data_IF_076552550703
#
_entry.id   IF_076552550703
#
_cell.length_a   1.000
_cell.length_b   1.000
_cell.length_c   1.000
_cell.angle_alpha   90.00
_cell.angle_beta   90.00
_cell.angle_gamma   90.00
#
_symmetry.space_group_name_H-M   'P 1'
#
loop_
_entity.id
_entity.type
_entity.pdbx_description
1 polymer ?
#
# COMPACT_ATOMS: atom_id res chain seq x y z
N UNK A 1 15.47 -53.39 0.54
CA UNK A 1 13.67 -52.50 0.52
C UNK A 1 14.33 -51.41 1.88
N UNK A 2 14.36 -50.30 1.88
CA UNK A 2 14.28 -49.28 2.49
C UNK A 2 14.04 -47.86 2.23
N UNK A 3 13.92 -47.72 0.93
CA UNK A 3 13.98 -46.36 0.25
C UNK A 3 12.39 -45.87 0.39
N UNK A 4 11.31 -46.28 0.50
CA UNK A 4 10.23 -46.10 0.12
C UNK A 4 9.55 -45.33 0.90
N UNK A 5 9.64 -45.20 2.49
CA UNK A 5 8.98 -44.74 3.73
C UNK A 5 9.94 -42.96 3.67
N UNK A 6 10.80 -42.64 2.96
CA UNK A 6 11.54 -41.53 3.08
C UNK A 6 10.45 -40.55 2.33
N UNK A 7 9.91 -41.15 0.92
CA UNK A 7 9.47 -40.78 -0.05
C UNK A 7 7.82 -39.80 0.64
N UNK A 8 7.30 -40.73 1.64
CA UNK A 8 6.05 -40.87 1.79
C UNK A 8 5.87 -39.27 2.82
N UNK A 9 6.73 -39.75 4.23
CA UNK A 9 7.07 -38.69 5.07
C UNK A 9 7.03 -37.14 4.28
N UNK A 10 8.38 -36.93 3.40
CA UNK A 10 8.24 -36.20 2.74
C UNK A 10 6.98 -35.24 1.98
N UNK A 11 6.47 -36.20 1.70
CA UNK A 11 5.18 -35.39 0.85
C UNK A 11 4.30 -35.07 2.01
N UNK A 12 4.03 -35.55 3.22
CA UNK A 12 3.01 -35.15 4.41
C UNK A 12 3.65 -34.15 4.71
N UNK A 13 5.16 -33.78 5.18
CA UNK A 13 5.43 -32.47 5.06
C UNK A 13 4.93 -31.51 4.43
N UNK A 14 5.69 -31.47 3.42
CA UNK A 14 4.57 -30.40 2.22
C UNK A 14 3.65 -30.20 2.24
N UNK A 15 2.52 -31.39 2.04
CA UNK A 15 1.27 -30.80 1.98
C UNK A 15 0.75 -29.98 3.58
N UNK A 16 1.25 -30.16 4.75
CA UNK A 16 0.81 -29.91 5.87
C UNK A 16 1.43 -28.73 5.98
N UNK A 17 2.89 -27.87 5.40
CA UNK A 17 3.07 -27.15 4.92
C UNK A 17 1.99 -26.03 4.24
N UNK A 18 1.52 -26.58 3.17
CA UNK A 18 0.94 -26.17 2.52
C UNK A 18 -0.50 -25.93 2.81
N UNK A 19 -1.18 -26.55 3.94
CA UNK A 19 -2.15 -26.71 4.12
C UNK A 19 -2.08 -25.66 5.15
N UNK A 20 -0.88 -25.53 6.14
CA UNK A 20 -0.78 -24.78 7.39
C UNK A 20 -0.46 -22.97 6.72
N UNK A 21 0.01 -23.33 5.70
CA UNK A 21 0.32 -21.68 4.59
C UNK A 21 -1.66 -21.49 4.23
N UNK A 22 -2.09 -22.04 3.83
CA UNK A 22 -3.56 -21.97 3.55
C UNK A 22 -4.18 -21.37 4.21
N UNK A 23 -4.10 -21.94 5.74
CA UNK A 23 -4.78 -21.90 6.93
C UNK A 23 -4.54 -20.15 7.51
N UNK A 24 -3.01 -19.77 7.36
CA UNK A 24 -2.78 -18.50 7.42
C UNK A 24 -3.64 -17.38 6.92
N UNK A 25 -3.41 -17.90 5.64
CA UNK A 25 -4.47 -16.87 4.69
C UNK A 25 -5.96 -16.76 4.49
N UNK A 26 -6.14 -18.22 5.15
CA UNK A 26 -7.57 -17.52 5.82
C UNK A 26 -7.98 -17.45 7.33
N UNK A 27 -7.22 -17.11 7.99
CA UNK A 27 -7.20 -16.41 9.29
C UNK A 27 -7.19 -15.16 9.58
N UNK A 28 -6.29 -14.49 8.53
CA UNK A 28 -5.97 -13.04 8.40
C UNK A 28 -7.13 -12.34 7.80
N UNK A 29 -7.98 -11.41 7.83
CA UNK A 29 -8.85 -10.69 6.78
C UNK A 29 -8.06 -9.99 5.82
N UNK A 30 -8.13 -10.41 4.80
CA UNK A 30 -8.07 -9.69 3.74
C UNK A 30 -8.65 -8.01 3.30
N UNK A 31 -7.53 -7.26 3.71
CA UNK A 31 -7.62 -5.84 3.61
C UNK A 31 -7.64 -5.07 2.28
N UNK A 32 -7.12 -5.99 1.28
CA UNK A 32 -7.23 -5.51 0.41
C UNK A 32 -9.27 -5.23 -0.26
N UNK A 33 -9.68 -4.08 -0.54
CA UNK A 33 -11.04 -4.97 -0.83
C UNK A 33 -11.47 -4.43 -2.34
N UNK A 34 -10.21 -4.77 -3.17
CA UNK A 34 -10.28 -4.79 -4.45
C UNK A 34 -9.37 -3.34 -5.16
N UNK A 35 -9.61 -3.18 -6.55
CA UNK A 35 -8.83 -2.00 -7.15
C UNK A 35 -9.74 -1.65 -8.23
N UNK A 36 -9.70 -0.81 -8.64
CA UNK A 36 -9.82 0.05 -10.07
C UNK A 36 -8.73 -0.47 -10.89
N UNK A 37 -9.35 -0.69 -12.26
CA UNK A 37 -8.08 -0.04 -13.52
C UNK A 37 -7.94 0.38 -14.18
N UNK A 38 -7.31 1.67 -14.15
CA UNK A 38 -7.74 2.78 -15.07
C UNK A 38 -7.78 2.11 -16.98
N UNK A 39 -7.09 1.20 -17.13
CA UNK A 39 -7.42 0.93 -18.39
C UNK A 39 -6.33 0.92 -19.15
N UNK A 40 -5.38 2.29 -18.99
CA UNK A 40 -4.26 2.39 -20.09
C UNK A 40 -3.38 2.18 -19.88
N UNK A 41 -2.23 2.25 -20.30
CA UNK A 41 -0.71 1.59 -19.92
C UNK A 41 -0.48 3.04 -19.45
N UNK A 42 -0.39 3.35 -17.83
CA UNK A 42 0.06 4.31 -17.84
C UNK A 42 1.59 3.92 -16.57
N UNK A 43 2.35 4.88 -16.86
CA UNK A 43 3.41 4.88 -16.20
C UNK A 43 3.33 4.71 -14.47
N UNK A 44 2.10 5.26 -13.91
CA UNK A 44 2.35 5.46 -12.74
C UNK A 44 0.72 6.01 -12.54
N UNK A 45 -0.01 6.36 -11.45
CA UNK A 45 -1.11 7.37 -10.86
C UNK A 45 -0.65 7.89 -9.71
N UNK A 46 -0.75 9.24 -9.62
CA UNK A 46 -0.63 10.32 -8.17
C UNK A 46 -2.39 10.13 -7.38
N UNK A 47 -2.47 10.05 -6.52
CA UNK A 47 -3.86 10.29 -6.01
C UNK A 47 -3.25 11.83 -5.02
N UNK A 48 -4.54 12.41 -4.92
CA UNK A 48 -4.23 13.99 -4.57
C UNK A 48 -5.26 13.87 -3.09
N UNK A 49 -4.41 14.47 -1.92
CA UNK A 49 -4.77 14.92 -0.93
C UNK A 49 -6.87 15.76 -0.92
N UNK A 50 -7.78 15.61 0.00
CA UNK A 50 -8.76 15.93 -0.14
C UNK A 50 -9.24 16.33 1.25
N UNK A 51 -10.17 17.22 1.32
CA UNK A 51 -11.47 17.35 2.35
C UNK A 51 -12.74 16.75 2.15
N UNK A 52 -12.70 16.11 1.16
CA UNK A 52 -13.80 14.99 0.90
C UNK A 52 -13.91 13.47 1.61
N UNK A 53 -15.20 13.38 2.31
CA UNK A 53 -15.04 11.64 2.44
C UNK A 53 -15.09 10.78 2.23
N UNK A 54 -15.58 10.92 0.53
CA UNK A 54 -15.63 9.77 -0.25
C UNK A 54 -15.32 9.96 -1.69
N UNK A 55 -14.66 11.35 -2.30
CA UNK A 55 -14.20 11.47 -3.37
C UNK A 55 -12.93 11.87 -3.25
N UNK A 56 -12.06 11.31 -4.68
CA UNK A 56 -10.57 11.53 -4.69
C UNK A 56 -9.90 12.17 -6.18
N UNK A 57 -9.25 13.32 -6.27
CA UNK A 57 -8.32 13.17 -8.02
C UNK A 57 -7.62 12.24 -7.80
N UNK A 58 -7.24 11.39 -8.59
CA UNK A 58 -5.97 11.19 -9.01
C UNK A 58 -5.56 11.57 -10.88
N UNK A 59 -4.22 11.03 -10.95
CA UNK A 59 -3.75 11.59 -12.44
C UNK A 59 -2.81 10.81 -12.62
N UNK A 60 -3.01 10.37 -13.91
CA UNK A 60 -1.46 9.38 -14.62
C UNK A 60 -0.75 10.61 -14.82
N UNK A 61 0.77 9.74 -15.09
CA UNK A 61 1.50 10.02 -15.37
C UNK A 61 1.65 11.03 -16.74
N UNK A 62 0.39 10.14 -17.61
CA UNK A 62 0.02 11.09 -19.26
C UNK A 62 -0.72 11.79 -19.21
N UNK A 63 -0.70 12.67 -17.87
CA UNK A 63 -2.05 13.84 -17.76
C UNK A 63 -3.34 13.88 -17.96
N UNK A 64 -4.04 12.49 -17.81
CA UNK A 64 -5.09 12.29 -17.20
C UNK A 64 -5.84 12.67 -15.81
N UNK A 65 -6.78 13.25 -16.01
CA UNK A 65 -7.56 13.08 -14.76
C UNK A 65 -8.53 12.36 -14.32
N UNK A 66 -8.66 12.00 -12.91
CA UNK A 66 -9.95 10.86 -12.97
C UNK A 66 -10.57 11.21 -11.53
N UNK A 67 -11.44 11.93 -11.43
CA UNK A 67 -12.14 11.56 -10.39
C UNK A 67 -13.07 10.73 -9.90
N UNK A 68 -12.79 9.52 -8.80
CA UNK A 68 -13.07 8.28 -7.90
C UNK A 68 -13.48 8.66 -7.29
N UNK A 69 -15.05 7.78 -6.60
CA UNK A 69 -15.87 7.63 -5.81
C UNK A 69 -15.38 6.60 -5.14
N UNK A 70 -14.94 6.70 -3.95
CA UNK A 70 -14.31 5.52 -2.90
C UNK A 70 -15.10 4.63 -2.61
N UNK A 71 -16.54 4.76 -2.39
CA UNK A 71 -17.50 4.05 -1.68
C UNK A 71 -17.86 2.83 -2.75
N UNK A 72 -17.95 3.54 -3.89
CA UNK A 72 -18.58 2.70 -5.68
C UNK A 72 -17.32 2.04 -6.01
N UNK A 73 -15.99 2.49 -5.68
CA UNK A 73 -14.76 1.60 -5.91
C UNK A 73 -15.00 2.15 -7.91
N UNK A 74 -15.40 3.45 -8.20
CA UNK A 74 -16.00 3.84 -9.40
C UNK A 74 -14.86 4.89 -10.16
N UNK A 75 -14.77 4.86 -11.52
CA UNK A 75 -14.49 6.62 -11.84
C UNK A 75 -15.90 7.27 -12.57
N UNK A 76 -15.63 8.32 -11.72
CA UNK A 76 -17.29 9.30 -12.02
C UNK A 76 -17.27 10.37 -13.37
N UNK A 77 -15.63 10.68 -13.43
CA UNK A 77 -15.21 11.54 -14.64
C UNK A 77 -13.92 11.28 -14.46
N UNK A 78 -13.91 11.59 -15.76
CA UNK A 78 -12.47 11.58 -16.90
C UNK A 78 -11.84 12.68 -17.29
N UNK A 79 -10.93 13.38 -17.35
CA UNK A 79 -10.33 14.53 -18.10
C UNK A 79 -8.94 14.95 -18.74
N UNK A 80 -9.05 15.05 -19.63
CA UNK A 80 -7.62 15.00 -20.13
C UNK A 80 -7.07 16.62 -19.81
N UNK A 81 -5.76 16.80 -18.99
CA UNK A 81 -4.99 18.19 -19.02
C UNK A 81 -4.83 18.70 -20.12
N UNK A 82 -5.21 19.98 -20.42
CA UNK A 82 -5.08 20.60 -21.57
C UNK A 82 -3.79 21.08 -22.10
N UNK A 83 -3.29 21.15 -23.00
CA UNK A 83 -1.93 21.58 -23.48
C UNK A 83 -0.91 22.37 -23.12
N UNK A 84 -1.25 23.20 -21.92
CA UNK A 84 -0.70 24.55 -21.37
C UNK A 84 -0.22 23.82 -19.88
N UNK A 85 -0.79 22.41 -19.47
CA UNK A 85 0.08 21.35 -18.26
C UNK A 85 0.11 20.25 -18.77
N UNK A 86 1.40 19.78 -18.65
CA UNK A 86 1.84 18.55 -19.00
C UNK A 86 2.94 18.42 -17.29
N UNK A 87 2.19 16.91 -16.91
CA UNK A 87 2.78 16.29 -16.35
C UNK A 87 4.27 15.35 -16.99
N UNK A 88 5.57 15.50 -17.15
CA UNK A 88 5.79 14.59 -17.82
C UNK A 88 6.12 12.94 -16.95
N UNK A 89 6.47 12.33 -17.67
CA UNK A 89 6.47 10.55 -17.11
C UNK A 89 7.54 11.34 -16.00
N UNK A 90 7.30 10.64 -14.62
CA UNK A 90 8.18 10.64 -13.91
C UNK A 90 8.07 12.48 -13.13
N UNK A 91 7.79 13.27 -13.39
CA UNK A 91 7.91 14.70 -12.42
C UNK A 91 6.89 14.61 -11.65
N UNK A 92 7.31 15.13 -10.17
CA UNK A 92 6.24 15.87 -8.96
C UNK A 92 5.24 15.74 -9.53
N UNK A 93 4.70 15.84 -8.98
CA UNK A 93 3.32 16.84 -8.86
C UNK A 93 2.25 16.71 -7.23
N UNK A 94 2.28 18.12 -7.08
CA UNK A 94 1.07 17.44 -5.92
C UNK A 94 -0.27 18.45 -5.81
N UNK A 95 -1.42 18.06 -5.00
CA UNK A 95 -2.40 18.76 -5.22
C UNK A 95 -3.33 18.31 -3.55
N UNK A 96 -4.17 19.05 -4.20
CA UNK A 96 -5.60 19.41 -3.29
C UNK A 96 -7.12 19.35 -3.84
N UNK A 97 -7.95 17.71 -3.46
CA UNK A 97 -8.85 18.43 -4.10
C UNK A 97 -10.33 18.90 -2.97
N UNK A 98 -10.13 19.48 -3.20
CA UNK A 98 -11.52 20.93 -2.13
C UNK A 98 -12.67 20.30 -2.42
N UNK A 99 -13.43 19.96 -2.21
CA UNK A 99 -15.03 19.74 -2.58
C UNK A 99 -15.77 20.26 -2.07
N UNK A 100 -15.68 21.26 -0.59
CA UNK A 100 -16.41 22.32 0.19
C UNK A 100 -15.96 23.55 -0.89
N UNK A 101 -15.14 23.87 -1.50
CA UNK A 101 -15.03 24.82 -2.62
C UNK A 101 -15.20 24.58 -3.81
N UNK A 102 -15.81 23.55 -4.60
CA UNK A 102 -15.72 22.91 -5.81
C UNK A 102 -14.22 23.22 -6.65
N UNK A 103 -12.57 23.19 -6.06
CA UNK A 103 -11.86 23.37 -6.43
C UNK A 103 -10.96 22.30 -6.68
N UNK A 104 -10.38 22.08 -7.45
CA UNK A 104 -8.91 20.98 -7.42
C UNK A 104 -8.25 21.83 -7.73
N UNK A 105 -7.11 21.82 -6.98
CA UNK A 105 -5.97 22.40 -7.03
C UNK A 105 -4.72 21.67 -7.11
N UNK A 106 -3.68 21.89 -8.22
CA UNK A 106 -2.47 20.76 -8.74
C UNK A 106 -1.33 21.78 -8.96
N UNK A 107 -0.16 21.70 -8.43
CA UNK A 107 1.11 21.80 -8.26
C UNK A 107 1.66 20.91 -9.57
N UNK A 108 2.57 21.45 -10.21
CA UNK A 108 2.94 20.96 -11.21
C UNK A 108 4.36 21.48 -11.69
N UNK A 109 5.28 20.88 -11.95
CA UNK A 109 6.91 21.11 -12.21
C UNK A 109 6.53 21.45 -13.94
N UNK A 110 7.12 22.99 -13.90
CA UNK A 110 7.23 23.22 -15.28
C UNK A 110 8.43 23.72 -15.84
N UNK A 111 8.77 23.59 -16.94
CA UNK A 111 10.51 24.29 -17.53
C UNK A 111 11.49 24.39 -16.57
N UNK A 112 11.61 23.04 -15.76
CA UNK A 112 12.48 22.21 -15.23
C UNK A 112 13.00 23.47 -13.54
N UNK A 113 12.21 24.79 -13.68
CA UNK A 113 12.99 25.52 -12.95
C UNK A 113 11.20 26.26 -12.16
N UNK A 114 10.13 26.61 -12.41
CA UNK A 114 9.09 27.04 -12.05
C UNK A 114 7.79 26.11 -11.65
N UNK A 115 7.27 25.96 -11.04
CA UNK A 115 6.15 25.31 -10.26
C UNK A 115 4.81 26.34 -11.06
N UNK A 116 4.06 25.46 -11.83
CA UNK A 116 2.54 26.17 -12.28
C UNK A 116 1.66 25.43 -10.79
N UNK A 117 1.13 26.28 -10.04
CA UNK A 117 -0.55 25.95 -9.65
C UNK A 117 -1.25 26.67 -10.45
N UNK A 118 -2.06 25.35 -10.55
CA UNK A 118 -3.10 25.40 -11.46
C UNK A 118 -4.50 25.17 -10.83
N UNK A 119 -5.72 25.54 -11.40
CA UNK A 119 -6.78 25.50 -10.43
C UNK A 119 -7.79 24.59 -11.73
N UNK A 120 -8.61 23.91 -11.44
CA UNK A 120 -9.93 23.13 -12.08
C UNK A 120 -11.21 23.40 -11.40
N UNK A 121 -12.13 23.41 -12.00
CA UNK A 121 -13.34 23.04 -11.62
C UNK A 121 -13.58 21.46 -10.94
N UNK A 122 -13.89 21.72 -9.59
CA UNK A 122 -14.11 20.15 -9.05
C UNK A 122 -15.26 19.25 -9.60
N UNK A 123 -16.41 19.76 -10.73
CA UNK A 123 -17.32 19.41 -11.02
C UNK A 123 -16.89 18.74 -12.17
N UNK A 124 -16.38 19.24 -13.05
CA UNK A 124 -16.21 18.63 -14.58
C UNK A 124 -14.20 19.35 -14.93
N UNK A 125 -13.95 18.56 -14.03
CA UNK A 125 -12.20 19.18 -14.17
C UNK A 125 -11.59 19.90 -15.26
N UNK A 126 -12.56 20.84 -15.19
CA UNK A 126 -12.37 21.87 -16.18
C UNK A 126 -10.73 23.38 -15.87
N UNK A 127 -10.01 23.71 -16.55
CA UNK A 127 -9.33 24.49 -16.42
C UNK A 127 -9.84 25.73 -15.96
N UNK A 128 -9.86 26.40 -14.84
CA UNK A 128 -9.44 27.78 -14.63
C UNK A 128 -8.90 28.65 -14.66
N UNK A 129 -7.54 28.56 -14.14
CA UNK A 129 -6.70 30.03 -13.57
C UNK A 129 -5.50 28.76 -13.29
N UNK A 130 -3.85 29.68 -13.40
CA UNK A 130 -2.80 29.36 -12.72
C UNK A 130 -1.72 30.45 -12.67
N UNK A 131 -1.15 30.10 -11.66
CA UNK A 131 0.05 31.01 -11.86
C UNK A 131 1.15 30.09 -11.27
N UNK A 132 2.55 31.39 -12.21
CA UNK A 132 3.47 30.47 -11.85
C UNK A 132 4.55 30.89 -10.76
N UNK A 133 5.34 30.27 -10.32
CA UNK A 133 6.62 30.62 -9.30
C UNK A 133 7.95 30.03 -9.86
N UNK A 134 8.95 31.38 -10.01
CA UNK A 134 9.96 31.12 -11.05
C UNK A 134 10.77 30.57 -9.85
N UNK A 135 11.95 29.76 -10.14
CA UNK A 135 13.16 29.46 -9.22
C UNK A 135 12.90 28.51 -8.61
N UNK A 136 12.12 27.57 -8.21
CA UNK A 136 11.01 27.04 -6.83
C UNK A 136 10.78 25.27 -7.90
N UNK A 137 11.27 24.34 -7.11
CA UNK A 137 10.72 23.08 -7.46
C UNK A 137 10.07 22.47 -6.60
N UNK A 138 9.13 21.41 -6.77
CA UNK A 138 8.56 20.25 -5.79
C UNK A 138 9.33 19.47 -5.06
N UNK A 139 9.25 19.73 -3.90
CA UNK A 139 10.55 18.60 -3.08
C UNK A 139 9.54 17.88 -2.74
N UNK A 140 8.39 17.17 -2.67
CA UNK A 140 7.90 15.76 -2.67
C UNK A 140 6.83 16.12 -3.28
N UNK A 141 5.94 14.81 -3.52
CA UNK A 141 4.62 14.21 -4.11
C UNK A 141 3.76 14.39 -3.14
N UNK A 142 3.62 14.28 -2.24
CA UNK A 142 2.11 14.30 -1.28
C UNK A 142 2.33 15.67 -0.86
N UNK A 143 1.20 16.28 0.13
CA UNK A 143 1.21 17.54 1.57
C UNK A 143 2.10 18.33 0.88
N UNK A 144 2.72 19.24 -0.17
CA UNK A 144 2.76 20.06 -0.57
C UNK A 144 2.36 21.56 -1.23
N UNK A 145 0.87 21.09 -1.60
CA UNK A 145 -0.55 21.67 -1.15
C UNK A 145 -1.34 21.39 -0.93
N UNK A 146 -1.86 22.21 0.35
CA UNK A 146 -2.93 21.67 0.93
C UNK A 146 -4.08 23.45 0.90
N UNK A 147 -5.06 23.53 1.46
CA UNK A 147 -5.90 24.23 1.69
C UNK A 147 -6.66 24.62 3.07
N UNK A 148 -6.78 25.96 3.38
CA UNK A 148 -7.24 26.08 4.49
C UNK A 148 -9.21 26.28 4.85
N UNK A 149 -9.76 26.69 6.11
CA UNK A 149 -10.97 26.58 6.49
C UNK A 149 -11.31 27.81 5.69
N UNK A 150 -10.33 28.67 5.43
CA UNK A 150 -10.91 30.70 4.71
C UNK A 150 -10.48 30.00 3.58
N UNK A 151 -10.65 29.11 2.48
CA UNK A 151 -9.95 28.79 1.58
C UNK A 151 -8.40 29.23 0.64
N UNK A 152 -7.51 29.96 1.67
CA UNK A 152 -6.02 30.35 1.15
C UNK A 152 -5.75 28.61 0.71
N UNK A 153 -4.91 28.81 -0.06
CA UNK A 153 -4.30 27.76 -0.81
C UNK A 153 -2.49 27.61 0.19
N UNK A 154 -2.30 27.01 0.53
CA UNK A 154 -0.70 27.02 0.75
C UNK A 154 0.58 26.16 0.14
N UNK A 155 1.44 26.46 -0.29
CA UNK A 155 2.64 25.69 -1.11
C UNK A 155 3.51 25.80 -0.54
N UNK A 156 4.17 24.36 -0.65
CA UNK A 156 5.14 24.35 -0.12
C UNK A 156 6.07 23.75 -1.26
N UNK A 157 7.84 24.58 -1.36
CA UNK A 157 8.44 24.45 -2.92
C UNK A 157 9.38 24.13 -1.91
N UNK A 158 10.59 24.20 -2.75
CA UNK A 158 12.26 23.60 -1.85
C UNK A 158 12.85 24.74 -1.86
N UNK A 159 12.51 26.03 -1.40
CA UNK A 159 12.85 27.10 -0.90
C UNK A 159 12.12 28.23 -0.18
N UNK A 160 10.71 27.67 -0.65
CA UNK A 160 9.88 28.63 0.56
C UNK A 160 8.19 28.29 0.94
N UNK A 161 7.42 28.72 1.45
CA UNK A 161 6.14 28.99 1.79
C UNK A 161 5.70 29.71 1.22
N UNK A 162 4.28 29.77 0.44
CA UNK A 162 3.64 30.47 0.12
C UNK A 162 2.08 30.36 0.39
N UNK A 163 1.53 31.24 0.82
CA UNK A 163 0.14 31.47 0.65
C UNK A 163 -0.51 32.16 -0.54
N UNK A 164 -1.29 31.00 -1.16
CA UNK A 164 -2.36 32.11 -1.92
C UNK A 164 -3.89 31.84 -2.15
N UNK A 165 -4.62 33.12 -2.63
CA UNK A 165 -5.70 33.56 -2.51
C UNK A 165 -6.33 33.10 -4.20
N UNK A 166 -7.36 32.36 -3.98
CA UNK A 166 -8.16 32.52 -5.30
C UNK A 166 -9.46 33.26 -5.20
N UNK A 167 -9.69 34.13 -6.01
CA UNK A 167 -11.19 35.05 -6.31
C UNK A 167 -11.56 35.03 -7.62
N UNK A 168 -12.92 34.17 -7.35
CA UNK A 168 -13.64 33.70 -8.64
C UNK A 168 -14.22 34.95 -9.44
N UNK A 169 -14.51 35.76 -8.61
CA UNK A 169 -15.15 37.25 -9.17
C UNK A 169 -13.94 38.27 -9.62
N UNK A 170 -12.71 38.23 -9.29
CA UNK A 170 -11.62 38.85 -9.93
C UNK A 170 -11.31 38.20 -11.58
N UNK A 171 -11.60 39.27 -12.38
CA UNK A 171 -11.68 38.86 -14.27
C UNK A 171 -9.78 38.94 -14.46
N UNK A 172 -9.06 39.64 -14.11
CA UNK A 172 -7.82 39.75 -14.23
C UNK A 172 -6.69 38.62 -13.55
N UNK A 173 -7.05 38.90 -12.33
CA UNK A 173 -5.86 38.09 -11.59
C UNK A 173 -7.03 37.05 -10.38
N UNK A 174 -7.25 36.37 -11.10
CA UNK A 174 -8.04 35.28 -10.24
C UNK A 174 -7.19 34.39 -8.92
N UNK A 175 -5.95 34.09 -9.24
CA UNK A 175 -4.95 33.90 -7.98
C UNK A 175 -3.54 34.54 -8.04
N UNK A 176 -3.35 34.89 -7.04
CA UNK A 176 -2.10 35.37 -6.56
C UNK A 176 -1.57 34.79 -5.14
N UNK A 177 -0.42 35.13 -4.95
CA UNK A 177 0.35 34.87 -3.53
C UNK A 177 0.20 36.56 -2.76
N UNK A 178 0.13 35.94 -2.02
CA UNK A 178 -0.77 36.96 -0.77
C UNK A 178 0.38 36.94 0.63
N UNK A 179 0.87 36.09 0.45
CA UNK A 179 2.50 35.94 1.44
C UNK A 179 3.38 35.06 0.97
N UNK A 180 4.61 35.15 1.29
CA UNK A 180 5.62 34.09 0.89
C UNK A 180 6.75 34.13 2.22
N UNK A 181 7.53 32.90 2.63
CA UNK A 181 8.34 33.02 3.49
C UNK A 181 9.57 32.22 2.90
N UNK A 182 10.77 32.57 3.29
CA UNK A 182 11.63 31.47 2.74
C UNK A 182 11.86 30.29 4.01
N UNK A 183 11.88 29.31 3.24
CA UNK A 183 12.50 28.19 4.40
C UNK A 183 13.04 28.64 5.95
N UNK A 184 12.98 27.72 6.72
CA UNK A 184 14.08 27.68 8.24
C UNK A 184 15.30 27.45 7.50
N UNK A 185 16.04 28.37 7.92
CA UNK A 185 17.65 28.54 7.58
C UNK A 185 18.60 26.83 7.57
N UNK A 186 18.18 26.33 8.67
CA UNK A 186 18.82 24.81 8.82
C UNK A 186 18.00 23.81 7.67
N UNK A 187 17.18 24.42 7.32
CA UNK A 187 16.09 23.32 6.23
C UNK A 187 16.80 22.98 5.36
N UNK A 188 17.74 22.21 4.89
CA UNK A 188 18.31 21.97 3.13
C UNK A 188 17.12 21.19 2.17
N UNK A 189 16.60 20.73 1.99
CA UNK A 189 15.52 20.34 1.34
C UNK A 189 14.07 19.99 2.45
N UNK A 190 12.76 20.57 2.16
CA UNK A 190 11.60 20.37 2.81
C UNK A 190 11.72 18.69 2.59
N UNK A 191 11.19 17.86 3.54
CA UNK A 191 10.88 16.03 3.03
C UNK A 191 10.01 15.55 3.07
N UNK A 192 8.87 16.15 4.41
CA UNK A 192 7.48 16.32 4.52
C UNK A 192 6.79 17.09 5.12
N UNK A 193 5.03 17.16 4.81
CA UNK A 193 4.49 18.26 5.94
C UNK A 193 3.25 17.51 6.34
N UNK A 194 2.62 17.61 7.54
CA UNK A 194 1.36 17.95 7.87
C UNK A 194 0.38 18.85 8.24
N UNK A 195 -0.69 19.30 7.63
CA UNK A 195 -1.24 20.18 8.11
C UNK A 195 -2.39 20.30 9.19
N UNK A 196 -2.19 20.66 10.52
CA UNK A 196 -3.10 20.48 11.36
C UNK A 196 -4.31 21.37 11.79
N UNK A 197 -4.99 21.51 10.60
CA UNK A 197 -6.64 22.34 10.59
C UNK A 197 -6.76 22.50 11.91
N UNK A 198 -7.29 22.23 13.07
CA UNK A 198 -7.70 22.42 14.32
C UNK A 198 -7.08 23.57 15.15
N UNK A 199 -5.47 23.43 14.77
CA UNK A 199 -4.39 24.00 15.67
C UNK A 199 -3.83 25.35 14.59
N UNK A 200 -4.49 25.08 13.21
CA UNK A 200 -4.06 26.06 12.29
C UNK A 200 -2.18 26.57 12.09
N UNK A 201 -1.68 24.72 12.02
CA UNK A 201 -0.27 24.65 12.35
C UNK A 201 0.10 23.89 11.07
N UNK A 202 0.66 24.24 10.63
CA UNK A 202 1.85 22.85 9.42
C UNK A 202 2.89 22.50 10.40
N UNK A 203 3.12 21.52 10.51
CA UNK A 203 4.34 21.19 11.09
C UNK A 203 5.13 20.47 9.45
N UNK A 204 6.34 20.99 9.51
CA UNK A 204 7.30 20.90 8.36
C UNK A 204 8.26 20.16 8.18
N UNK A 205 8.69 19.07 8.09
CA UNK A 205 9.59 17.50 7.96
C UNK A 205 10.73 18.23 7.34
N UNK A 206 12.31 18.15 7.70
CA UNK A 206 13.06 18.72 7.05
C UNK A 206 14.21 17.74 7.02
N UNK A 207 15.16 17.36 5.62
CA UNK A 207 16.47 17.19 5.52
C UNK A 207 17.28 18.29 6.34
N UNK A 208 18.09 17.69 7.11
CA UNK A 208 19.57 18.70 7.98
C UNK A 208 20.53 18.15 8.36
N UNK A 209 21.46 18.88 9.23
CA UNK A 209 22.78 17.64 9.50
C UNK A 209 21.91 16.74 10.75
N UNK A 210 20.99 16.94 10.76
CA UNK A 210 19.89 16.31 11.88
C UNK A 210 18.72 16.29 11.02
N UNK A 211 17.36 15.13 11.52
CA UNK A 211 16.07 15.09 10.95
C UNK A 211 15.81 16.29 11.70
N UNK A 212 15.06 17.31 10.79
CA UNK A 212 14.45 18.29 11.87
C UNK A 212 13.11 19.30 11.87
N UNK A 213 12.11 18.61 12.59
CA UNK A 213 11.00 19.44 12.69
C UNK A 213 10.57 20.52 12.64
N UNK A 214 9.49 21.35 11.81
CA UNK A 214 9.52 22.73 12.27
C UNK A 214 7.56 22.89 12.82
N UNK A 215 7.55 23.66 13.76
CA UNK A 215 6.08 23.90 13.76
C UNK A 215 6.07 25.40 13.12
N UNK A 216 4.75 25.78 12.31
CA UNK A 216 5.00 26.76 11.64
C UNK A 216 3.36 27.16 12.04
N UNK A 217 3.17 28.71 12.04
CA UNK A 217 1.86 28.80 12.19
C UNK A 217 1.21 29.58 10.72
N UNK A 218 -0.10 29.17 10.70
CA UNK A 218 -0.65 29.34 8.94
C UNK A 218 -0.90 31.09 9.12
N UNK A 219 -1.24 31.32 10.01
CA UNK A 219 -1.92 32.79 9.81
C UNK A 219 -0.85 33.94 9.52
N UNK A 220 0.62 34.02 9.83
CA UNK A 220 1.60 34.24 9.48
C UNK A 220 2.82 33.99 8.85
N UNK A 221 2.87 32.94 8.73
CA UNK A 221 4.15 32.07 8.62
C UNK A 221 5.19 31.61 9.33
N UNK A 222 4.93 32.10 10.63
CA UNK A 222 6.14 32.07 11.52
C UNK A 222 6.44 31.10 12.31
N UNK A 223 7.63 30.81 12.49
CA UNK A 223 8.57 29.84 13.52
C UNK A 223 8.01 29.67 14.46
N UNK A 224 6.98 28.68 15.33
CA UNK A 224 6.67 28.58 16.38
C UNK A 224 7.21 27.71 17.54
N UNK A 225 7.84 26.98 16.88
CA UNK A 225 8.75 25.70 17.77
C UNK A 225 9.90 24.93 16.41
N UNK A 226 10.94 24.49 17.16
CA UNK A 226 11.79 23.52 16.25
C UNK A 226 12.25 22.70 17.40
N UNK A 227 12.27 21.06 16.25
CA UNK A 227 12.50 19.61 17.00
C UNK A 227 13.31 18.72 16.13
N UNK A 228 14.64 18.51 17.02
CA UNK A 228 15.95 18.33 16.60
C UNK A 228 15.59 16.85 16.82
N UNK A 229 15.80 15.77 15.39
CA UNK A 229 15.79 14.46 15.98
C UNK A 229 17.15 13.74 15.53
N UNK A 230 17.88 12.95 16.32
CA UNK A 230 19.12 12.72 16.43
C UNK A 230 19.96 11.46 15.46
N UNK A 231 18.85 10.10 15.04
CA UNK A 231 18.98 9.47 14.89
C UNK A 231 18.80 9.11 13.29
N UNK A 232 18.85 10.83 12.24
CA UNK A 232 17.93 10.45 11.03
C UNK A 232 18.51 11.41 10.48
N UNK A 233 18.52 11.50 9.24
CA UNK A 233 18.94 13.30 8.43
C UNK A 233 17.78 13.68 7.74
N UNK A 234 16.51 13.40 8.21
CA UNK A 234 15.45 13.74 7.79
C UNK A 234 13.60 12.86 8.17
N UNK A 235 12.76 14.12 8.13
CA UNK A 235 11.28 13.51 8.50
C UNK A 235 11.23 13.04 7.12
N UNK A 236 10.26 12.00 7.27
CA UNK A 236 10.06 11.12 6.12
C UNK A 236 8.11 11.08 6.11
N UNK A 237 7.29 11.32 5.73
CA UNK A 237 5.60 10.75 5.41
C UNK A 237 5.52 10.67 6.43
N UNK A 238 5.22 12.34 7.28
CA UNK A 238 5.10 12.74 8.40
C UNK A 238 2.89 13.06 8.23
N UNK A 239 2.36 12.35 9.24
CA UNK A 239 1.31 12.32 9.41
C UNK A 239 0.95 12.86 10.77
N UNK A 240 -0.36 13.38 10.97
CA UNK A 240 -1.02 13.27 12.03
C UNK A 240 -1.72 12.24 12.61
N UNK A 241 -1.92 12.35 14.40
CA UNK A 241 -2.13 10.76 14.72
C UNK A 241 -3.23 11.21 16.28
N UNK A 242 -3.69 10.15 16.53
CA UNK A 242 -5.09 10.35 17.59
C UNK A 242 -3.97 11.24 18.69
N UNK A 243 -5.48 11.99 19.50
CA UNK A 243 -5.06 12.65 21.00
C UNK A 243 -4.12 13.76 20.78
N UNK A 244 -4.17 14.06 19.39
CA UNK A 244 -3.21 15.67 19.33
C UNK A 244 -1.97 15.14 19.25
N UNK A 245 -1.66 14.01 18.42
CA UNK A 245 -0.25 13.49 18.11
C UNK A 245 0.22 13.95 16.96
N UNK A 246 1.38 13.42 16.29
CA UNK A 246 1.90 13.41 15.12
C UNK A 246 2.75 12.13 14.91
N UNK A 247 3.01 11.66 13.30
CA UNK A 247 3.62 9.96 13.71
C UNK A 247 4.85 10.37 12.37
N UNK A 248 5.63 9.63 12.23
CA UNK A 248 6.53 9.86 11.42
C UNK A 248 7.38 8.71 10.98
N UNK A 249 8.22 8.44 9.95
CA UNK A 249 8.85 7.58 9.86
C UNK A 249 10.36 8.05 9.70
N UNK A 250 11.30 7.00 10.11
CA UNK A 250 12.33 8.25 10.15
C UNK A 250 13.48 6.94 9.90
N UNK A 251 15.00 7.14 9.22
CA UNK A 251 15.54 5.86 9.12
C UNK A 251 16.88 6.24 8.32
N UNK A 252 17.74 5.43 7.48
CA UNK A 252 18.76 6.03 6.14
C UNK A 252 18.69 4.70 5.74
N UNK A 253 19.64 4.11 4.65
CA UNK A 253 20.06 3.45 3.94
C UNK A 253 20.77 2.66 5.15
N UNK A 254 21.42 3.13 5.92
CA UNK A 254 21.73 2.28 6.56
C UNK A 254 21.25 1.97 7.83
N UNK A 255 20.17 2.41 8.69
CA UNK A 255 19.76 2.26 9.69
C UNK A 255 18.10 1.62 9.33
N UNK A 256 17.86 0.81 10.28
CA UNK A 256 16.46 0.34 10.31
C UNK A 256 15.60 1.71 10.54
N UNK A 257 14.23 1.84 9.54
CA UNK A 257 13.28 2.58 10.33
C UNK A 257 12.55 2.29 11.44
N UNK A 258 12.12 3.99 12.17
CA UNK A 258 11.39 3.41 13.25
C UNK A 258 10.36 4.66 13.42
N UNK A 259 9.07 3.81 13.70
CA UNK A 259 8.03 4.82 13.84
C UNK A 259 8.14 5.54 15.35
N UNK A 260 8.20 7.58 14.63
CA UNK A 260 8.31 8.03 15.88
C UNK A 260 6.89 8.73 16.21
N UNK A 261 6.48 8.47 17.45
CA UNK A 261 5.10 9.67 17.59
C UNK A 261 4.81 10.71 18.91
N UNK A 262 5.08 11.45 18.70
CA UNK A 262 4.91 12.45 19.68
C UNK A 262 3.11 13.33 19.96
N UNK A 263 3.18 13.80 21.14
CA UNK A 263 1.56 14.51 21.26
C UNK A 263 2.33 16.27 21.38
N UNK A 264 1.94 16.94 20.68
CA UNK A 264 1.77 18.35 20.92
C UNK A 264 2.14 18.98 22.40
N UNK A 265 1.93 18.35 23.27
CA UNK A 265 2.44 19.08 24.56
C UNK A 265 3.41 18.32 25.28
N UNK A 266 3.54 17.02 25.33
CA UNK A 266 4.82 16.34 25.62
C UNK A 266 5.93 15.60 24.64
N UNK A 267 6.56 16.83 24.25
CA UNK A 267 7.67 15.66 22.94
C UNK A 267 8.54 15.64 23.81
N UNK A 268 8.81 16.15 24.87
CA UNK A 268 9.48 15.52 25.91
C UNK A 268 9.23 13.81 26.96
N UNK A 269 8.25 13.26 26.56
CA UNK A 269 7.73 12.20 27.18
C UNK A 269 7.56 11.04 25.39
N UNK A 270 8.51 11.50 24.26
CA UNK A 270 8.61 10.76 23.30
C UNK A 270 8.21 9.28 23.25
N UNK A 271 7.85 8.89 22.90
CA UNK A 271 7.26 7.11 22.63
C UNK A 271 8.28 6.70 21.24
N UNK A 272 9.28 6.26 21.42
CA UNK A 272 9.90 5.55 20.60
C UNK A 272 9.39 4.37 20.68
N UNK A 273 9.24 4.02 19.19
CA UNK A 273 8.18 2.83 18.55
C UNK A 273 9.67 1.96 17.56
N UNK A 274 10.33 1.75 18.57
CA UNK A 274 11.56 1.04 17.70
C UNK A 274 11.48 -0.29 17.19
N UNK A 275 11.55 -0.74 15.93
CA UNK A 275 11.63 -2.02 15.16
C UNK A 275 10.59 -2.56 14.63
N UNK A 276 10.81 -2.95 13.40
CA UNK A 276 11.43 -3.78 12.77
C UNK A 276 12.38 -3.66 11.46
N UNK A 277 13.59 -4.10 11.03
CA UNK A 277 14.27 -4.23 10.10
C UNK A 277 13.44 -3.67 8.49
N UNK A 278 12.90 -3.10 8.33
CA UNK A 278 12.21 -2.03 7.22
C UNK A 278 13.35 -1.12 6.36
N UNK A 279 14.15 -2.17 5.58
CA UNK A 279 15.33 -0.90 4.68
C UNK A 279 14.60 -0.34 3.68
N UNK A 280 14.65 1.37 3.58
CA UNK A 280 13.90 1.93 2.12
C UNK A 280 13.21 3.29 2.93
N UNK A 281 13.05 4.23 2.85
CA UNK A 281 12.09 5.17 2.02
C UNK A 281 11.06 4.68 2.21
N UNK A 282 10.03 4.94 3.34
CA UNK A 282 8.49 4.98 2.38
C UNK A 282 8.40 5.89 1.57
N UNK A 283 7.29 5.50 0.08
CA UNK A 283 6.84 6.79 -1.00
C UNK A 283 6.16 7.47 -0.24
N UNK A 284 4.85 6.78 0.94
CA UNK A 284 3.73 7.62 0.74
C UNK A 284 3.07 7.23 2.49
N UNK A 285 2.23 7.93 3.09
CA UNK A 285 1.90 7.80 4.30
C UNK A 285 0.22 8.66 4.37
N UNK A 286 -0.77 7.57 5.24
CA UNK A 286 -1.88 8.41 5.27
C UNK A 286 -2.74 7.47 6.62
N UNK A 287 -3.27 8.55 7.27
CA UNK A 287 -3.96 7.60 8.53
C UNK A 287 -5.49 8.39 8.68
N UNK A 288 -5.89 7.31 9.54
CA UNK A 288 -7.39 7.79 10.02
C UNK A 288 -7.27 8.71 10.88
N UNK A 289 -6.03 9.53 11.35
CA UNK A 289 -6.00 10.41 12.52
C UNK A 289 -6.82 10.17 13.70
N UNK A 290 -7.20 8.85 13.86
CA UNK A 290 -7.71 8.42 15.06
C UNK A 290 -6.84 7.25 15.49
N UNK A 291 -6.53 6.17 15.35
CA UNK A 291 -5.78 4.82 15.85
C UNK A 291 -5.16 4.68 14.89
N UNK A 292 -4.74 4.38 13.21
CA UNK A 292 -4.24 3.75 12.34
C UNK A 292 -3.64 4.26 11.54
N UNK A 293 -2.33 4.36 11.08
CA UNK A 293 -1.15 4.67 10.28
C UNK A 293 -0.89 3.40 9.18
N UNK A 294 -0.80 4.02 7.82
CA UNK A 294 -0.67 3.33 6.78
C UNK A 294 0.68 4.17 6.48
N UNK A 295 1.77 3.10 6.11
CA UNK A 295 2.90 3.53 5.48
C UNK A 295 3.02 2.55 4.24
N UNK A 296 3.30 3.07 3.31
CA UNK A 296 4.00 2.42 2.08
C UNK A 296 5.75 2.14 1.74
N UNK A 297 6.37 0.97 1.66
CA UNK A 297 7.61 0.86 1.19
C UNK A 297 8.24 0.02 0.02
N UNK A 298 7.95 1.24 -1.11
CA UNK A 298 7.66 0.28 -2.43
C UNK A 298 6.57 -0.88 -2.65
N UNK A 299 6.74 -1.96 -2.32
CA UNK A 299 5.96 -2.89 -2.53
C UNK A 299 5.06 -3.22 -0.63
N UNK A 300 5.84 -3.47 0.06
CA UNK A 300 5.14 -3.19 1.50
C UNK A 300 4.05 -2.32 1.78
N UNK A 301 3.00 -2.21 2.73
CA UNK A 301 2.21 -1.92 3.65
C UNK A 301 2.55 -2.84 4.68
N UNK A 302 2.77 -1.17 5.39
CA UNK A 302 2.79 -1.85 7.01
C UNK A 302 1.51 -1.00 7.44
N UNK A 303 0.68 -1.20 7.97
CA UNK A 303 -0.44 -0.92 9.07
C UNK A 303 -0.34 -0.60 10.59
N UNK A 304 -0.31 0.75 11.14
CA UNK A 304 0.60 0.44 13.07
C UNK A 304 -0.81 1.07 13.40
N UNK A 305 -0.43 0.31 14.34
CA UNK A 305 -1.96 1.14 15.56
C UNK A 305 -0.97 2.47 16.55
N UNK A 306 -1.45 2.94 16.15
CA UNK A 306 -0.92 4.59 17.17
C UNK A 306 -0.96 4.46 18.32
N UNK A 307 -2.18 4.05 19.04
CA UNK A 307 -2.48 3.59 20.27
C UNK A 307 -1.60 2.70 21.07
N UNK A 308 -1.07 1.52 20.34
CA UNK A 308 -0.72 0.07 20.95
C UNK A 308 0.91 0.63 20.79
N UNK A 309 1.79 0.51 22.76
CA UNK A 309 2.51 0.48 23.28
C UNK A 309 3.69 -0.77 22.81
N UNK A 310 2.84 -1.33 22.41
CA UNK A 310 3.79 -3.00 21.70
C UNK A 310 4.80 -2.44 20.32
N UNK A 311 4.74 -1.52 19.90
CA UNK A 311 5.60 -1.29 18.33
C UNK A 311 5.79 -1.69 17.29
N UNK A 312 4.66 -2.83 17.22
CA UNK A 312 4.69 -3.74 15.53
C UNK A 312 3.81 -3.27 15.09
N UNK A 313 3.58 -3.24 13.76
CA UNK A 313 2.47 -2.97 12.63
C UNK A 313 1.65 -3.68 13.16
N UNK A 314 0.49 -3.04 13.14
CA UNK A 314 -0.79 -4.02 13.22
C UNK A 314 -1.09 -5.39 12.44
N UNK A 315 -0.95 -4.96 10.96
CA UNK A 315 -0.61 -5.75 9.99
C UNK A 315 0.45 -5.41 8.95
N UNK A 316 1.02 -5.79 8.27
CA UNK A 316 1.88 -6.41 7.08
C UNK A 316 1.60 -6.83 6.03
N UNK A 317 1.14 -5.80 4.94
CA UNK A 317 0.43 -6.43 3.41
C UNK A 317 1.52 -5.78 2.26
N UNK A 318 1.21 -6.15 1.15
CA UNK A 318 1.89 -6.47 0.02
C UNK A 318 1.26 -6.16 -1.47
N UNK A 319 2.13 -5.21 -1.79
CA UNK A 319 1.66 -5.34 -3.72
C UNK A 319 2.29 -5.41 -4.26
N UNK A 320 2.26 -6.86 -4.55
CA UNK A 320 2.42 -7.89 -5.46
C UNK A 320 3.64 -7.45 -6.54
N UNK A 321 3.36 -7.44 -7.99
CA UNK A 321 4.61 -6.67 -8.36
C UNK A 321 4.60 -5.13 -9.15
N UNK A 322 3.77 -4.29 -7.95
CA UNK A 322 3.60 -2.88 -8.16
C UNK A 322 4.38 -2.54 -6.99
N UNK A 323 4.87 -1.18 -7.20
CA UNK A 323 5.16 -0.03 -6.14
C UNK A 323 3.86 1.23 -5.92
N UNK A 324 3.71 1.16 -4.80
CA UNK A 324 2.53 2.29 -3.96
C UNK A 324 3.22 3.68 -4.62
N UNK A 325 2.72 4.30 -4.92
CA UNK A 325 3.38 6.11 -5.13
C UNK A 325 2.76 6.89 -4.29
N UNK A 326 1.23 6.51 -4.06
CA UNK A 326 0.69 7.85 -3.06
C UNK A 326 -0.80 6.88 -2.48
N UNK A 327 -1.21 7.47 -1.33
CA UNK A 327 -2.09 6.87 -0.38
C UNK A 327 -3.42 8.06 -0.30
N UNK A 328 -4.15 7.88 0.24
CA UNK A 328 -5.15 8.63 0.45
C UNK A 328 -6.32 8.33 1.74
N UNK A 329 -6.58 8.45 2.70
CA UNK A 329 -7.57 8.39 3.46
C UNK A 329 -9.11 9.01 3.43
N UNK A 330 -9.84 7.55 3.44
CA UNK A 330 -11.29 8.21 3.43
C UNK A 330 -12.17 7.45 4.45
N UNK A 331 -12.61 8.69 4.98
CA UNK A 331 -13.39 8.52 6.32
C UNK A 331 -14.74 7.86 6.25
N UNK A 332 -15.46 7.74 5.32
CA UNK A 332 -16.85 7.35 4.71
C UNK A 332 -17.32 5.73 5.11
N UNK A 333 -15.87 5.53 5.01
CA UNK A 333 -15.51 3.49 4.34
C UNK A 333 -14.60 2.85 5.35
N UNK A 334 -13.83 3.83 5.97
CA UNK A 334 -12.85 3.51 6.53
C UNK A 334 -12.12 3.10 5.87
N UNK A 335 -11.41 3.67 4.36
CA UNK A 335 -10.46 2.91 3.44
C UNK A 335 -9.65 4.08 3.13
N UNK A 336 -8.27 3.23 3.02
CA UNK A 336 -7.02 4.10 2.46
C UNK A 336 -6.99 3.85 1.05
N UNK A 337 -7.34 4.58 0.20
CA UNK A 337 -7.02 4.38 -1.23
C UNK A 337 -5.34 4.61 -1.83
N UNK A 338 -4.76 3.74 -2.41
CA UNK A 338 -3.50 3.48 -2.81
C UNK A 338 -3.06 3.21 -4.34
N UNK A 339 -2.64 4.06 -4.53
CA UNK A 339 -1.78 3.94 -6.25
C UNK A 339 -0.36 3.50 -6.35
N UNK A 340 -0.42 2.78 -7.57
CA UNK A 340 0.68 2.25 -7.34
C UNK A 340 1.42 2.88 -9.03
N UNK A 341 2.62 2.31 -9.53
CA UNK A 341 3.57 2.97 -10.92
C UNK A 341 2.52 2.11 -11.82
N UNK A 342 1.49 1.40 -11.57
CA UNK A 342 0.77 0.54 -12.36
C UNK A 342 -0.58 1.66 -12.80
N UNK A 343 -1.54 1.21 -13.13
CA UNK A 343 -2.67 1.96 -13.86
C UNK A 343 -3.53 1.52 -13.19
N UNK A 344 -3.38 1.05 -11.80
CA UNK A 344 -4.06 0.46 -10.77
C UNK A 344 -4.50 1.13 -9.23
N UNK A 345 -5.37 0.88 -9.12
CA UNK A 345 -5.62 1.85 -7.69
C UNK A 345 -6.50 0.88 -6.62
N UNK A 346 -5.65 0.48 -5.87
CA UNK A 346 -6.29 -0.59 -4.86
C UNK A 346 -6.80 0.35 -3.53
N UNK A 347 -7.90 -0.44 -2.87
CA UNK A 347 -8.90 -0.27 -1.54
C UNK A 347 -8.21 -0.85 -0.56
N UNK A 348 -7.54 -0.05 0.20
CA UNK A 348 -7.01 -0.58 1.95
C UNK A 348 -7.76 -0.97 2.47
N UNK A 349 -8.77 -1.78 3.39
CA UNK A 349 -9.78 -1.20 4.73
C UNK A 349 -8.76 -1.20 5.78
N UNK A 350 -9.26 -0.26 6.04
CA UNK A 350 -8.42 -0.38 8.21
C UNK A 350 -9.72 -0.77 8.50
N UNK A 351 -9.63 -1.60 10.01
CA UNK A 351 -10.50 -2.44 10.72
C UNK A 351 -11.19 -1.13 12.03
N UNK A 352 -12.43 -1.39 12.12
CA UNK A 352 -13.19 -0.45 12.17
C UNK A 352 -13.18 -0.82 13.89
N UNK A 353 -12.84 -2.44 14.18
CA UNK A 353 -12.82 -2.44 15.82
C UNK A 353 -11.40 -3.08 15.86
N UNK A 354 -10.12 -3.45 17.02
CA UNK A 354 -9.93 -4.32 16.95
C UNK A 354 -9.78 -5.69 16.95
N UNK A 355 -9.87 -6.04 16.01
CA UNK A 355 -10.33 -7.40 15.93
C UNK A 355 -9.49 -8.07 17.02
N UNK A 356 -9.95 -8.75 17.62
CA UNK A 356 -8.66 -9.69 18.59
C UNK A 356 -8.27 -11.02 17.35
N UNK A 357 -6.96 -10.87 17.45
CA UNK A 357 -6.43 -11.56 16.87
C UNK A 357 -6.63 -12.82 17.58
N UNK A 358 -7.16 -13.99 17.04
CA UNK A 358 -7.37 -15.30 17.32
C UNK A 358 -6.26 -15.35 18.34
N UNK A 359 -5.83 -15.58 19.49
CA UNK A 359 -4.49 -15.69 20.11
C UNK A 359 -4.04 -16.76 19.20
N UNK A 360 -2.16 -16.15 18.98
CA UNK A 360 -1.89 -17.45 17.95
C UNK A 360 -1.60 -18.33 19.10
N UNK A 361 -1.83 -18.78 20.04
CA UNK A 361 -2.09 -19.72 21.28
C UNK A 361 -3.44 -20.71 20.89
N UNK A 362 -4.53 -19.91 20.07
CA UNK A 362 -5.58 -20.89 19.53
C UNK A 362 -5.30 -21.55 18.11
N UNK A 363 -4.44 -20.63 17.60
CA UNK A 363 -3.94 -21.50 16.22
C UNK A 363 -2.85 -22.93 16.32
N UNK A 364 -2.25 -22.60 17.59
CA UNK A 364 -1.56 -23.80 18.28
C UNK A 364 -1.89 -24.69 18.95
N UNK A 365 -3.78 -24.54 19.12
CA UNK A 365 -4.69 -25.56 19.56
C UNK A 365 -5.42 -26.13 18.26
N UNK A 366 -6.18 -26.00 17.69
CA UNK A 366 -6.86 -25.66 16.45
C UNK A 366 -6.24 -26.42 15.22
N UNK A 367 -4.76 -26.22 15.09
CA UNK A 367 -4.10 -27.00 13.95
C UNK A 367 -3.83 -28.54 14.23
N UNK A 368 -3.11 -28.79 15.27
CA UNK A 368 -3.18 -30.08 15.62
C UNK A 368 -4.98 -30.55 15.43
N UNK A 369 -5.82 -30.01 16.53
CA UNK A 369 -7.56 -31.07 15.96
C UNK A 369 -7.70 -31.13 14.71
N UNK A 370 -7.36 -29.85 13.57
CA UNK A 370 -8.03 -30.37 12.40
C UNK A 370 -7.21 -31.54 11.72
N UNK A 371 -5.44 -31.46 12.00
CA UNK A 371 -4.67 -32.59 11.52
C UNK A 371 -4.91 -33.86 11.62
N UNK A 372 -5.71 -33.77 13.52
CA UNK A 372 -5.83 -34.97 13.76
C UNK A 372 -7.59 -35.76 12.84
N UNK A 373 -8.18 -34.89 13.17
CA UNK A 373 -9.14 -34.60 11.90
C UNK A 373 -9.05 -35.02 10.52
N UNK A 374 -8.28 -34.64 10.00
CA UNK A 374 -7.87 -34.85 8.67
C UNK A 374 -7.60 -36.34 8.47
N UNK A 375 -6.78 -36.81 9.40
CA UNK A 375 -6.14 -37.92 9.48
C UNK A 375 -7.11 -39.47 9.53
N UNK A 376 -8.48 -38.58 10.95
CA UNK A 376 -9.08 -39.94 10.48
C UNK A 376 -10.14 -39.73 9.47
N UNK A 377 -10.14 -38.87 9.19
CA UNK A 377 -11.33 -38.35 7.22
C UNK A 377 -10.33 -39.59 6.55
N UNK A 378 -9.15 -39.37 6.27
CA UNK A 378 -8.45 -40.52 5.47
C UNK A 378 -8.46 -41.70 5.72
N UNK A 379 -7.91 -42.09 7.18
CA UNK A 379 -8.42 -43.56 7.59
C UNK A 379 -9.60 -43.90 7.81
N UNK A 380 -10.98 -43.16 7.76
CA UNK A 380 -12.30 -43.49 7.53
C UNK A 380 -12.14 -43.98 6.33
N UNK A 381 -12.10 -43.29 5.25
CA UNK A 381 -12.22 -43.60 3.53
C UNK A 381 -11.63 -44.81 3.58
N UNK A 382 -9.74 -44.75 3.96
CA UNK A 382 -9.51 -46.29 3.87
C UNK A 382 -10.34 -47.18 4.22
N UNK A 383 -10.90 -46.99 5.17
CA UNK A 383 -11.48 -48.14 5.78
C UNK A 383 -12.90 -48.51 5.00
N UNK A 384 -13.88 -47.68 4.50
CA UNK A 384 -14.78 -47.53 3.62
C UNK A 384 -14.57 -48.15 2.49
N UNK A 385 -13.09 -47.75 1.95
CA UNK A 385 -12.77 -48.78 0.31
C UNK A 385 -12.76 -49.84 1.12
N UNK A 386 -12.10 -50.06 2.22
CA UNK A 386 -11.51 -51.77 1.98
C UNK A 386 -12.51 -52.55 2.44
N UNK A 387 -13.68 -52.18 3.21
CA UNK A 387 -15.43 -53.39 3.12
C UNK A 387 -15.67 -52.52 1.73
N UNK A 388 -15.83 -51.70 1.41
CA UNK A 388 -16.55 -52.09 -0.07
C UNK A 388 -15.79 -52.80 -1.49
N UNK A 389 -14.47 -53.36 -1.19
CA UNK A 389 -13.45 -53.81 -1.74
C UNK A 389 -13.50 -55.26 -1.10
N UNK A 390 -13.88 -55.82 0.25
CA UNK A 390 -14.40 -56.94 0.55
C UNK A 390 -15.69 -57.58 0.18
N UNK A 391 -16.48 -56.45 0.23
CA UNK A 391 -17.87 -57.46 -0.43
C UNK A 391 -17.83 -57.54 -1.79
N UNK A 392 -17.09 -56.83 -2.59
CA UNK A 392 -16.97 -57.05 -3.97
C UNK A 392 -15.93 -58.33 -3.90
N UNK A 393 -15.16 -58.58 -2.88
CA UNK A 393 -14.52 -60.17 -3.27
C UNK A 393 -15.23 -61.18 -2.55
N UNK A 394 -16.07 -61.00 -1.55
CA UNK A 394 -16.68 -62.31 -0.97
C UNK A 394 -18.38 -62.57 -1.79
N UNK A 395 -18.51 -61.54 -3.01
CA UNK A 395 -19.73 -61.83 -3.54
C UNK A 395 -19.20 -62.74 -5.20
N UNK A 396 -17.48 -62.97 -5.24
CA UNK A 396 -17.12 -63.37 -6.55
C UNK A 396 -16.35 -64.56 -6.40
N UNK A 397 -16.86 -65.49 -5.08
CA UNK A 397 -16.83 -66.93 -4.71
C UNK A 397 -18.04 -67.77 -4.90
N UNK A 398 -18.32 -68.36 -6.06
CA UNK A 398 -18.84 -69.48 -5.90
C UNK A 398 -18.10 -69.59 -7.52
N UNK A 399 -17.72 -70.91 -7.25
CA UNK A 399 -17.35 -72.34 -8.11
C UNK A 399 -15.56 -72.07 -8.70
N UNK A 400 -14.49 -73.34 -8.30
CA UNK A 400 -14.68 -74.24 -7.88
C UNK A 400 -13.16 -74.93 -7.66
N UNK A 401 -13.30 -75.65 -6.51
CA UNK A 401 -12.11 -76.84 -6.85
C UNK A 401 -11.04 -77.02 -7.45
N UNK A 402 -9.93 -77.17 -6.29
CA UNK A 402 -8.57 -78.11 -6.95
C UNK A 402 -7.23 -77.74 -6.51
N UNK A 403 -7.21 -78.46 -5.31
CA UNK A 403 -5.52 -78.87 -5.16
C UNK A 403 -4.19 -78.56 -5.26
N UNK A 404 -2.96 -78.64 -4.46
CA UNK A 404 -1.76 -79.46 -4.02
C UNK A 404 -0.70 -78.17 -4.53
N UNK A 405 0.18 -77.86 -3.60
CA UNK A 405 0.92 -77.98 -3.76
C UNK A 405 2.51 -77.00 -4.78
N UNK A 406 3.09 -76.78 -3.82
CA UNK A 406 4.44 -76.42 -3.88
C UNK A 406 5.12 -76.43 -5.48
N UNK A 407 6.01 -75.32 -5.17
CA UNK A 407 7.60 -75.15 -5.90
C UNK A 407 7.46 -74.52 -6.80
N UNK A 408 9.16 -73.81 -7.58
CA UNK A 408 10.22 -73.04 -7.15
C UNK A 408 10.77 -72.77 -8.32
N UNK A 409 11.50 -71.09 -8.58
CA UNK A 409 12.21 -70.82 -9.15
C UNK A 409 12.24 -70.67 -10.34
N UNK A 410 12.41 -69.53 -11.34
CA UNK A 410 13.71 -68.63 -10.91
C UNK A 410 14.21 -68.42 -12.70
N UNK A 411 14.22 -66.83 -13.17
CA UNK A 411 15.04 -66.44 -14.65
C UNK A 411 14.14 -66.68 -15.73
N UNK A 412 14.31 -65.88 -16.74
CA UNK A 412 15.27 -64.46 -17.25
C UNK A 412 15.03 -64.21 -18.21
N UNK A 413 14.42 -62.55 -18.74
CA UNK A 413 15.49 -61.84 -19.32
C UNK A 413 14.69 -62.17 -21.03
N UNK A 414 14.49 -61.17 -21.74
CA UNK A 414 15.04 -60.73 -23.06
C UNK A 414 14.05 -61.19 -23.88
N UNK A 415 13.54 -60.23 -24.33
CA UNK A 415 13.61 -59.70 -26.28
C UNK A 415 13.01 -60.39 -27.10
N UNK A 416 12.28 -59.60 -27.96
CA UNK A 416 11.46 -59.44 -29.21
C UNK A 416 10.46 -58.74 -29.23
N UNK A 417 10.69 -57.33 -30.26
CA UNK A 417 9.58 -57.26 -31.32
C UNK A 417 8.56 -57.49 -31.32
N UNK A 418 6.99 -57.45 -32.39
CA UNK A 418 7.41 -56.15 -33.13
C UNK A 418 5.88 -56.87 -33.55
N UNK A 419 5.15 -55.44 -34.13
CA UNK A 419 4.44 -55.22 -35.23
C UNK A 419 2.87 -55.27 -34.87
N UNK A 420 2.58 -53.92 -34.19
CA UNK A 420 1.31 -52.97 -35.49
C UNK A 420 0.74 -52.15 -34.67
N UNK A 421 1.23 -50.76 -35.15
CA UNK A 421 0.58 -49.36 -35.22
C UNK A 421 -0.59 -48.65 -34.98
N UNK A 422 -0.80 -47.87 -34.39
CA UNK A 422 -0.78 -46.43 -34.88
C UNK A 422 -1.14 -45.50 -33.06
N UNK A 423 0.12 -44.65 -33.26
CA UNK A 423 0.16 -43.09 -33.75
C UNK A 423 -0.59 -42.69 -32.71
N UNK A 424 -0.10 -41.30 -31.85
CA UNK A 424 1.26 -40.59 -32.00
C UNK A 424 1.01 -39.61 -30.61
N UNK A 425 1.99 -39.59 -29.78
CA UNK A 425 2.96 -38.55 -29.30
C UNK A 425 2.85 -37.24 -28.80
N UNK A 426 3.75 -36.76 -28.18
CA UNK A 426 4.43 -36.51 -27.34
C UNK A 426 4.67 -35.34 -26.03
N UNK A 427 4.70 -35.24 -24.96
CA UNK A 427 6.52 -34.89 -24.41
C UNK A 427 6.89 -33.86 -24.48
N UNK A 428 6.56 -33.32 -23.24
CA UNK A 428 7.99 -31.96 -22.74
C UNK A 428 8.84 -30.72 -23.07
N UNK A 429 8.48 -30.18 -22.21
CA UNK A 429 10.32 -29.09 -21.76
C UNK A 429 10.36 -27.69 -22.45
N UNK A 430 10.60 -27.04 -21.62
CA UNK A 430 11.18 -25.81 -21.52
C UNK A 430 11.31 -24.91 -22.64
N UNK A 431 10.99 -23.91 -22.98
CA UNK A 431 11.97 -22.53 -22.54
C UNK A 431 11.78 -21.17 -22.83
N UNK A 432 11.75 -20.53 -21.85
CA UNK A 432 11.24 -19.03 -22.10
C UNK A 432 12.46 -18.17 -23.48
N UNK A 433 11.37 -17.94 -24.05
CA UNK A 433 12.40 -16.96 -24.83
C UNK A 433 11.37 -15.24 -24.40
N UNK A 434 12.63 -14.66 -24.24
CA UNK A 434 12.09 -13.08 -24.38
C UNK A 434 11.52 -12.52 -25.50
N UNK A 435 10.48 -11.29 -25.82
CA UNK A 435 10.66 -10.91 -26.57
C UNK A 435 10.57 -9.30 -26.12
N UNK A 436 11.44 -8.79 -27.38
CA UNK A 436 11.76 -7.32 -27.28
C UNK A 436 10.47 -6.56 -27.33
#
# INVERSE_FOLDING_TARGET
>A
MKNSNNNNNNKIIIILIIISCFFIKTIKPDMFNGFIDLSEKSNGTILYKTNSNDLIIASSFEGELFKIQVSKKSIILKSTLNEGIKLSSNEKSSGFFDEKNNNFYLASTSYNTSIQISIFSSIDLTYLTSIFIYNENIPFNENCLFVDNDSNIFFISTNSIYKLKYDSNNKNNKLKIIQSKPLPGECIIPSSSVFNLDRNLLLLGCTSTYGTLYEINMLDLSITANHIYYYGEGIDTLILGPKNSFSFLEGTQNYAYHLVSFTFKDIETSVYRNRETYFGRPTSASSDNDRFALYIFSHDILLFDLTDITNNPYDIDYLEEVVGLSSVYSSNNNLITISTNSSRIYFYQIPSSPQDSIPIESFFIISPIFIVLIIFIIFSIKLIYSKCFKIKKDNNNDDDDDDDDENILKNEIEKGEEGNNNNIVEIYNGDYKLIK
#
